data_IF_293540122472
#
_entry.id   IF_293540122472
#
_cell.length_a   1.000
_cell.length_b   1.000
_cell.length_c   1.000
_cell.angle_alpha   90.00
_cell.angle_beta   90.00
_cell.angle_gamma   90.00
#
_symmetry.space_group_name_H-M   'P 1'
#
loop_
_entity.id
_entity.type
_entity.pdbx_description
1 polymer ?
#
# COMPACT_ATOMS: atom_id res chain seq x y z
N UNK A 1 -3.96 52.40 12.27
CA UNK A 1 -3.81 51.35 10.61
C UNK A 1 -4.19 50.31 11.32
N UNK A 2 -5.84 50.21 11.63
CA UNK A 2 -6.32 49.23 11.95
C UNK A 2 -6.87 48.08 11.06
N UNK A 3 -5.98 46.87 11.13
CA UNK A 3 -5.87 45.11 10.93
C UNK A 3 -7.27 44.83 11.11
N UNK A 4 -8.02 44.83 10.16
CA UNK A 4 -9.63 44.69 10.21
C UNK A 4 -9.28 43.35 10.32
N UNK A 5 -10.52 43.19 11.82
CA UNK A 5 -10.92 41.80 12.52
C UNK A 5 -11.35 40.27 11.76
N UNK A 6 -11.18 40.91 10.55
CA UNK A 6 -11.85 39.52 10.01
C UNK A 6 -10.36 38.91 8.92
N UNK A 7 -9.34 39.75 8.87
CA UNK A 7 -7.96 39.21 8.74
C UNK A 7 -7.14 38.06 9.70
N UNK A 8 -7.76 38.52 11.00
CA UNK A 8 -7.35 37.15 12.23
C UNK A 8 -7.85 35.66 12.12
N UNK A 9 -8.97 35.98 11.84
CA UNK A 9 -9.76 34.35 10.70
C UNK A 9 -9.40 33.71 9.81
N UNK A 10 -8.49 34.47 8.67
CA UNK A 10 -8.41 33.74 7.82
C UNK A 10 -6.74 33.36 7.76
N UNK A 11 -5.87 33.45 8.86
CA UNK A 11 -4.71 33.00 8.83
C UNK A 11 -5.05 31.95 9.49
N UNK A 12 -5.79 31.02 10.20
CA UNK A 12 -5.49 29.45 10.29
C UNK A 12 -6.04 29.05 9.62
N UNK A 13 -7.37 29.50 8.56
CA UNK A 13 -7.69 28.91 7.23
C UNK A 13 -6.30 28.98 6.07
N UNK A 14 -5.67 29.51 6.29
CA UNK A 14 -4.54 29.62 5.23
C UNK A 14 -3.24 28.67 5.82
N UNK A 15 -2.97 28.65 6.96
CA UNK A 15 -2.03 27.93 7.83
C UNK A 15 -2.87 26.40 7.30
N UNK A 16 -3.67 25.73 7.51
CA UNK A 16 -4.54 24.69 7.10
C UNK A 16 -4.38 24.59 5.78
N UNK A 17 -4.28 25.28 4.69
CA UNK A 17 -4.21 25.27 3.68
C UNK A 17 -3.03 25.36 3.05
N UNK A 18 -1.96 25.57 3.44
CA UNK A 18 -0.53 25.61 3.16
C UNK A 18 -0.25 24.49 4.07
N UNK A 19 -0.31 23.81 5.17
CA UNK A 19 -0.45 22.77 5.62
C UNK A 19 -0.71 21.12 4.94
N UNK A 20 -1.71 21.64 4.38
CA UNK A 20 -2.34 20.42 3.37
C UNK A 20 -1.61 20.36 2.27
N UNK A 21 -1.10 22.04 1.40
CA UNK A 21 -0.44 21.64 0.57
C UNK A 21 0.96 21.29 0.27
N UNK A 22 1.95 21.52 1.64
CA UNK A 22 2.87 21.32 2.06
C UNK A 22 2.70 19.60 2.24
N UNK A 23 1.97 19.02 3.04
CA UNK A 23 1.80 17.45 3.08
C UNK A 23 1.70 16.70 1.24
N UNK A 24 0.86 17.43 0.96
CA UNK A 24 0.50 16.68 -0.34
C UNK A 24 1.91 17.18 -1.76
N UNK A 25 2.36 18.48 -1.42
CA UNK A 25 4.31 18.08 -2.00
C UNK A 25 5.41 17.26 -1.51
N UNK A 26 5.34 17.01 -0.24
CA UNK A 26 6.10 16.23 -0.24
C UNK A 26 5.80 14.67 -0.14
N UNK A 27 4.68 14.33 -0.13
CA UNK A 27 4.39 13.09 -0.53
C UNK A 27 4.65 12.67 -1.76
N UNK A 28 4.16 13.55 -2.69
CA UNK A 28 4.58 13.15 -4.32
C UNK A 28 6.39 13.05 -4.92
N UNK A 29 6.96 14.09 -3.67
CA UNK A 29 8.18 14.23 -3.85
C UNK A 29 9.19 13.23 -3.47
N UNK A 30 8.61 12.47 -2.17
CA UNK A 30 8.54 11.06 -1.50
C UNK A 30 9.08 10.10 -2.68
N UNK A 31 7.50 9.87 -3.15
CA UNK A 31 7.18 9.03 -4.08
C UNK A 31 8.30 9.15 -5.06
N UNK A 32 8.40 10.29 -5.66
CA UNK A 32 9.64 10.40 -6.56
C UNK A 32 10.78 9.76 -6.85
N UNK A 33 11.32 10.20 -5.23
CA UNK A 33 12.71 9.50 -5.07
C UNK A 33 12.61 7.52 -4.60
N UNK A 34 11.33 7.41 -4.72
CA UNK A 34 11.36 5.73 -4.23
C UNK A 34 10.90 5.41 -6.35
N UNK A 35 10.64 6.03 -7.21
CA UNK A 35 10.58 5.84 -8.18
C UNK A 35 11.92 5.17 -8.68
N UNK A 36 12.68 6.60 -8.25
CA UNK A 36 13.98 6.30 -9.09
C UNK A 36 15.09 4.94 -8.40
N UNK A 37 14.63 4.43 -7.73
CA UNK A 37 15.23 3.21 -7.42
C UNK A 37 15.30 2.18 -8.71
N UNK A 38 16.46 1.88 -8.99
CA UNK A 38 16.41 0.46 -9.88
C UNK A 38 15.62 -0.70 -9.07
N UNK A 39 15.13 -1.80 -9.55
CA UNK A 39 15.16 -2.94 -9.36
C UNK A 39 16.43 -4.01 -8.85
N UNK A 40 16.22 -4.27 -7.91
CA UNK A 40 17.69 -5.60 -7.98
C UNK A 40 17.60 -6.90 -8.64
N UNK A 41 18.13 -7.33 -8.93
CA UNK A 41 18.62 -8.70 -9.49
C UNK A 41 17.32 -9.28 -8.71
N UNK A 42 17.55 -9.71 -7.63
CA UNK A 42 16.79 -10.74 -7.01
C UNK A 42 15.09 -10.15 -7.03
N UNK A 43 14.82 -8.84 -6.65
CA UNK A 43 13.39 -8.68 -7.03
C UNK A 43 13.15 -8.91 -8.15
N UNK A 44 13.66 -9.00 -9.59
CA UNK A 44 13.30 -9.45 -10.74
C UNK A 44 13.09 -10.63 -10.86
N UNK A 45 13.87 -11.51 -10.66
CA UNK A 45 13.58 -13.17 -10.22
C UNK A 45 12.67 -13.66 -9.23
N UNK A 46 12.35 -12.99 -8.37
CA UNK A 46 10.92 -13.06 -7.84
C UNK A 46 9.83 -12.50 -8.38
N UNK A 47 10.29 -11.68 -9.05
CA UNK A 47 9.13 -11.16 -9.82
C UNK A 47 8.35 -11.92 -10.90
N UNK A 48 9.39 -12.29 -11.74
CA UNK A 48 9.27 -13.72 -13.03
C UNK A 48 8.74 -14.75 -12.45
N UNK A 49 9.09 -15.40 -11.02
CA UNK A 49 8.72 -16.14 -10.31
C UNK A 49 6.84 -16.07 -9.57
N UNK A 50 6.87 -14.60 -9.31
CA UNK A 50 5.56 -14.42 -9.18
C UNK A 50 4.69 -14.33 -10.20
N UNK A 51 4.65 -13.46 -11.56
CA UNK A 51 4.45 -13.46 -12.96
C UNK A 51 4.42 -13.74 -13.67
N UNK A 52 4.10 -15.36 -14.07
CA UNK A 52 5.17 -15.57 -15.42
C UNK A 52 4.42 -15.07 -16.66
N UNK A 53 3.47 -14.18 -16.60
CA UNK A 53 2.83 -13.70 -17.50
C UNK A 53 3.70 -12.28 -17.91
N UNK A 54 4.73 -11.81 -16.81
CA UNK A 54 5.17 -10.77 -17.30
C UNK A 54 5.66 -10.24 -18.51
N UNK A 55 6.08 -11.15 -18.46
CA UNK A 55 6.69 -11.19 -20.07
C UNK A 55 5.58 -10.83 -21.31
N UNK A 56 4.66 -11.14 -21.08
CA UNK A 56 3.25 -10.78 -22.09
C UNK A 56 2.90 -8.75 -22.15
N UNK A 57 3.46 -8.38 -20.82
CA UNK A 57 3.00 -7.50 -20.82
C UNK A 57 4.21 -6.18 -21.73
N UNK A 58 3.59 -5.10 -22.27
CA UNK A 58 4.14 -4.57 -22.82
C UNK A 58 5.26 -3.71 -22.68
N UNK A 59 6.01 -2.94 -23.01
CA UNK A 59 7.22 -2.34 -21.79
C UNK A 59 7.05 -1.23 -21.32
N UNK A 60 5.74 -0.24 -21.69
CA UNK A 60 4.81 0.52 -20.49
C UNK A 60 4.25 -0.08 -19.77
N UNK A 61 3.72 -0.77 -20.00
CA UNK A 61 3.07 -2.14 -18.79
C UNK A 61 3.79 -2.13 -17.53
N UNK A 62 4.86 -2.89 -18.16
CA UNK A 62 5.94 -3.89 -16.99
C UNK A 62 6.39 -1.98 -16.34
N UNK A 63 6.89 -1.60 -17.11
CA UNK A 63 7.30 0.01 -16.83
C UNK A 63 6.20 0.53 -15.33
N UNK A 64 5.33 0.90 -15.74
CA UNK A 64 4.12 0.70 -14.37
C UNK A 64 3.80 -0.11 -13.53
N UNK A 65 4.12 -1.02 -14.18
CA UNK A 65 3.90 -2.29 -12.92
C UNK A 65 5.34 -2.05 -11.60
N UNK A 66 6.70 -2.01 -12.35
CA UNK A 66 7.23 -2.09 -11.41
C UNK A 66 7.46 -0.46 -10.70
N UNK A 67 6.71 0.64 -11.26
CA UNK A 67 6.87 1.57 -10.42
C UNK A 67 5.64 1.19 -9.15
N UNK A 68 4.88 1.25 -9.75
CA UNK A 68 3.75 0.43 -8.56
C UNK A 68 4.49 -0.35 -7.48
N UNK A 69 4.59 -1.45 -7.70
CA UNK A 69 5.38 -2.30 -7.02
C UNK A 69 6.47 -1.74 -5.68
N UNK A 70 7.18 -1.07 -6.24
CA UNK A 70 8.52 -0.02 -5.46
C UNK A 70 7.53 0.74 -4.64
N UNK A 71 6.72 1.75 -5.05
CA UNK A 71 5.76 2.46 -3.97
C UNK A 71 4.87 1.62 -3.25
N UNK A 72 4.74 0.36 -3.30
CA UNK A 72 3.87 -0.33 -2.46
C UNK A 72 4.43 -0.98 -1.17
N UNK A 73 6.04 -1.72 -2.01
CA UNK A 73 7.10 -1.92 -0.92
C UNK A 73 7.45 -0.94 -0.40
N UNK A 74 7.70 0.30 -0.42
CA UNK A 74 7.90 1.42 0.18
C UNK A 74 6.56 2.06 1.20
N UNK A 75 6.29 1.87 1.14
CA UNK A 75 4.26 2.17 1.45
C UNK A 75 4.01 1.30 3.08
N UNK A 76 3.73 0.35 2.70
CA UNK A 76 3.47 -1.30 3.47
C UNK A 76 4.37 -1.51 4.14
N UNK A 77 4.12 -2.10 5.39
CA UNK A 77 4.18 -2.84 6.29
C UNK A 77 4.53 -4.17 6.31
N UNK A 78 5.14 -5.05 6.04
CA UNK A 78 4.84 -6.67 6.25
C UNK A 78 5.03 -7.30 7.27
N UNK A 79 4.14 -7.98 8.04
CA UNK A 79 4.32 -8.85 9.66
C UNK A 79 4.31 -10.00 8.87
N UNK A 80 5.13 -11.23 9.49
CA UNK A 80 5.17 -12.39 9.13
C UNK A 80 4.66 -12.88 10.46
N UNK A 81 4.08 -13.87 10.67
CA UNK A 81 2.95 -14.54 11.67
C UNK A 81 3.03 -15.49 12.02
N UNK A 82 2.94 -16.50 13.30
CA UNK A 82 3.16 -17.84 13.66
C UNK A 82 4.65 -18.59 13.25
N UNK A 83 5.68 -17.10 13.50
CA UNK A 83 6.91 -17.69 13.45
C UNK A 83 6.92 -17.31 11.62
N UNK A 84 6.13 -17.27 10.75
CA UNK A 84 6.91 -16.92 9.85
C UNK A 84 7.89 -15.77 9.71
N UNK A 85 9.37 -15.92 9.13
CA UNK A 85 9.51 -14.67 8.47
C UNK A 85 9.38 -14.42 6.97
N UNK A 86 9.47 -13.23 7.44
CA UNK A 86 9.34 -11.79 6.14
C UNK A 86 10.92 -11.78 5.19
N UNK A 87 10.73 -11.88 4.22
CA UNK A 87 12.03 -12.03 3.29
C UNK A 87 11.09 -11.47 1.72
N UNK A 88 12.70 -10.83 1.44
CA UNK A 88 12.05 -9.89 0.39
C UNK A 88 11.69 -10.55 -1.04
N UNK A 89 11.40 -12.08 -1.01
CA UNK A 89 10.42 -13.37 -2.20
C UNK A 89 9.04 -12.75 -2.04
N UNK A 90 8.66 -13.11 -0.92
CA UNK A 90 7.76 -12.99 0.08
C UNK A 90 6.16 -11.35 -0.35
N UNK A 91 7.35 -10.55 0.31
CA UNK A 91 7.44 -9.11 -0.05
C UNK A 91 6.98 -8.69 -1.52
N UNK A 92 8.22 -9.35 -2.60
CA UNK A 92 7.95 -8.97 -3.89
C UNK A 92 6.63 -9.53 -4.47
N UNK A 93 6.31 -10.89 -4.12
CA UNK A 93 5.45 -11.94 -5.17
C UNK A 93 3.64 -10.94 -4.45
N UNK A 94 3.56 -10.79 -3.42
CA UNK A 94 2.35 -10.13 -2.79
C UNK A 94 1.97 -8.47 -3.50
N UNK A 95 2.95 -7.77 -3.62
CA UNK A 95 3.38 -6.56 -4.07
C UNK A 95 2.99 -6.55 -5.72
N UNK A 96 3.47 -8.00 -6.46
CA UNK A 96 3.66 -8.09 -7.45
C UNK A 96 2.06 -8.08 -8.10
N UNK A 97 1.57 -9.42 -7.18
CA UNK A 97 -0.05 -9.78 -7.59
C UNK A 97 -1.10 -8.28 -7.15
N UNK A 98 -0.75 -7.48 -6.05
CA UNK A 98 -1.55 -6.34 -5.93
C UNK A 98 -1.73 -5.43 -6.99
N UNK A 99 0.01 -4.97 -7.12
CA UNK A 99 -0.17 -3.75 -8.50
C UNK A 99 -0.50 -4.60 -9.79
N UNK A 100 -0.71 -5.71 -9.88
CA UNK A 100 -1.34 -6.14 -10.94
C UNK A 100 -2.73 -5.92 -11.12
N UNK A 101 -3.24 -5.63 -10.05
CA UNK A 101 -4.85 -5.70 -9.89
C UNK A 101 -5.47 -4.23 -10.43
N UNK A 102 -4.47 -3.31 -9.96
CA UNK A 102 -4.32 -1.95 -9.88
C UNK A 102 -3.64 -1.49 -11.20
N UNK A 103 -3.04 -2.30 -12.11
CA UNK A 103 -1.73 -1.42 -12.80
C UNK A 103 -2.68 -0.74 -14.10
N UNK A 104 -3.82 -0.50 -14.42
CA UNK A 104 -4.29 0.37 -15.02
C UNK A 104 -5.16 1.33 -14.38
N UNK A 105 -5.15 1.08 -13.29
CA UNK A 105 -6.02 2.34 -12.39
C UNK A 105 -4.98 3.68 -12.05
N UNK A 106 -5.66 4.63 -12.15
CA UNK A 106 -5.03 5.89 -12.07
C UNK A 106 -5.60 6.61 -10.60
N UNK A 107 -4.10 6.30 -9.63
CA UNK A 107 -4.10 6.53 -8.37
C UNK A 107 -3.39 6.35 -7.50
N UNK A 108 -3.45 6.65 -6.12
CA UNK A 108 -2.40 5.97 -4.89
C UNK A 108 -2.75 4.75 -5.05
N UNK A 109 -1.04 3.92 -4.96
CA UNK A 109 -1.08 2.51 -4.56
C UNK A 109 -2.11 2.42 -2.85
N UNK A 110 -2.89 2.18 -3.19
CA UNK A 110 -3.82 1.19 -1.87
C UNK A 110 -3.72 2.33 -0.88
N UNK A 111 -4.34 3.60 -1.06
CA UNK A 111 -4.02 4.30 0.03
C UNK A 111 -4.59 4.30 1.60
N UNK A 112 -5.73 2.94 1.47
CA UNK A 112 -6.16 3.14 3.38
C UNK A 112 -5.52 1.74 3.55
N UNK A 113 -4.28 0.90 2.86
CA UNK A 113 -3.52 0.08 3.59
C UNK A 113 -2.67 0.34 3.90
N UNK A 114 -2.11 -0.04 5.09
CA UNK A 114 -0.72 0.27 5.82
C UNK A 114 0.24 -0.76 6.25
N UNK A 115 -0.76 -1.76 6.33
CA UNK A 115 -0.20 -3.11 6.78
C UNK A 115 -0.78 -4.32 6.49
N UNK A 116 -0.03 -5.66 6.14
CA UNK A 116 -0.12 -6.68 5.56
C UNK A 116 0.72 -8.04 6.51
N UNK A 117 -0.34 -8.73 6.63
CA UNK A 117 -0.12 -9.86 7.99
C UNK A 117 0.01 -10.80 6.88
N UNK A 118 1.07 -11.48 7.01
CA UNK A 118 1.31 -12.82 6.60
C UNK A 118 1.19 -14.16 7.49
N UNK A 119 0.39 -14.98 6.99
CA UNK A 119 0.55 -16.69 7.76
C UNK A 119 1.16 -17.48 6.61
N UNK A 120 1.55 -18.30 7.10
CA UNK A 120 1.97 -19.96 6.49
C UNK A 120 0.81 -20.70 6.19
N UNK A 121 -0.31 -20.26 6.68
CA UNK A 121 -1.41 -21.46 6.26
C UNK A 121 -2.81 -20.23 6.33
N UNK A 122 -3.75 -21.20 5.08
CA UNK A 122 -5.30 -20.32 5.21
C UNK A 122 -5.69 -20.06 6.62
N UNK A 123 -5.50 -18.67 6.07
CA UNK A 123 -6.78 -17.93 7.52
C UNK A 123 -8.02 -18.30 7.82
N UNK A 124 -8.39 -18.92 9.12
CA UNK A 124 -9.69 -19.04 9.49
C UNK A 124 -10.14 -18.58 10.38
N UNK A 125 -10.78 -17.12 10.22
CA UNK A 125 -11.57 -16.60 11.19
C UNK A 125 -12.72 -16.99 10.98
N UNK A 126 -12.75 -17.36 12.79
CA UNK A 126 -13.91 -17.99 13.18
C UNK A 126 -14.93 -16.99 13.51
N UNK A 127 -16.20 -16.51 12.41
CA UNK A 127 -16.72 -15.96 12.57
C UNK A 127 -18.03 -16.24 13.82
N UNK A 128 -17.73 -16.17 15.32
CA UNK A 128 -18.99 -15.92 16.43
C UNK A 128 -20.30 -14.93 15.48
N UNK A 129 -21.14 -15.40 14.92
CA UNK A 129 -22.18 -14.69 14.54
C UNK A 129 -23.18 -14.92 16.38
N UNK A 130 -22.75 -13.28 16.68
CA UNK A 130 -23.53 -13.17 17.83
C UNK A 130 -24.88 -13.00 17.56
N UNK A 131 -25.71 -14.23 18.39
CA UNK A 131 -27.16 -14.62 18.45
C UNK A 131 -27.60 -12.63 19.09
N UNK A 132 -28.75 -12.60 18.94
CA UNK A 132 -29.82 -11.45 19.91
C UNK A 132 -29.61 -11.78 21.27
N UNK A 133 -29.27 -12.79 21.83
CA UNK A 133 -28.81 -13.30 23.39
C UNK A 133 -27.33 -13.51 23.75
N UNK A 134 -26.73 -13.24 22.44
CA UNK A 134 -24.81 -12.59 22.97
C UNK A 134 -24.27 -14.00 23.49
N UNK A 135 -25.04 -15.29 22.95
CA UNK A 135 -24.15 -16.40 23.17
C UNK A 135 -23.35 -16.79 21.97
N UNK A 136 -22.27 -16.80 21.89
CA UNK A 136 -21.50 -17.29 21.07
C UNK A 136 -20.93 -18.92 21.08
N UNK A 137 -21.86 -19.25 20.02
CA UNK A 137 -22.02 -21.29 19.68
C UNK A 137 -20.78 -21.33 18.87
N UNK A 138 -19.26 -21.67 19.28
CA UNK A 138 -18.90 -22.11 18.04
C UNK A 138 -18.91 -23.63 17.26
N UNK A 139 -20.00 -23.12 16.46
CA UNK A 139 -20.49 -24.58 15.36
C UNK A 139 -19.15 -24.67 14.53
N UNK A 140 -18.23 -25.54 14.66
CA UNK A 140 -17.36 -26.28 13.76
C UNK A 140 -18.28 -26.87 12.40
N UNK A 141 -17.98 -26.58 11.43
CA UNK A 141 -18.76 -27.06 9.97
C UNK A 141 -17.21 -26.98 8.98
#
# INVERSE_FOLDING_TARGET
>A
MDLPAGAIGLLPLALVVIVFLVVRYYRQWRDNRIREKPFTQGQLDSLGAALPFFDGLTSAEQGRLKEKIKLFLAQKRFYGCAGLSIDDEIRVTIAAEACLLILNHDGEVYPGLTSILVYPTAFIVQHDEAGDDGVVSSALR
#
